data_IF_285353089098
#
_entry.id   IF_285353089098
#
_cell.length_a   1.000
_cell.length_b   1.000
_cell.length_c   1.000
_cell.angle_alpha   90.00
_cell.angle_beta   90.00
_cell.angle_gamma   90.00
#
_symmetry.space_group_name_H-M   'P 1'
#
loop_
_entity.id
_entity.type
_entity.pdbx_description
1 polymer ?
#
# COMPACT_ATOMS: atom_id res chain seq x y z
N UNK A 1 -13.80 -6.67 -24.31
CA UNK A 1 -14.04 -8.08 -24.61
C UNK A 1 -13.08 -8.80 -25.38
N UNK A 2 -12.21 -8.09 -26.35
CA UNK A 2 -10.74 -8.74 -26.75
C UNK A 2 -9.62 -8.86 -25.84
N UNK A 3 -9.27 -7.92 -25.27
CA UNK A 3 -8.32 -7.79 -23.93
C UNK A 3 -8.24 -9.35 -23.36
N UNK A 4 -9.52 -9.39 -22.50
CA UNK A 4 -9.72 -10.62 -22.09
C UNK A 4 -9.58 -12.46 -22.76
N UNK A 5 -9.43 -11.92 -24.00
CA UNK A 5 -9.55 -13.54 -24.79
C UNK A 5 -8.06 -13.48 -25.09
N UNK A 6 -7.29 -12.09 -25.82
CA UNK A 6 -5.81 -12.51 -25.99
C UNK A 6 -5.14 -12.76 -24.85
N UNK A 7 -5.31 -12.24 -23.67
CA UNK A 7 -4.92 -12.46 -22.32
C UNK A 7 -4.70 -13.79 -21.67
N UNK A 8 -6.45 -14.67 -22.49
CA UNK A 8 -6.29 -16.07 -21.88
C UNK A 8 -5.85 -16.63 -22.67
N UNK A 9 -5.07 -16.90 -24.02
CA UNK A 9 -4.39 -17.07 -24.76
C UNK A 9 -2.69 -17.01 -24.76
N UNK A 10 -2.64 -16.18 -23.54
CA UNK A 10 -1.34 -16.04 -23.67
C UNK A 10 -1.09 -16.38 -21.91
N UNK A 11 -2.03 -16.85 -21.20
CA UNK A 11 -1.59 -17.57 -20.05
C UNK A 11 -1.53 -19.14 -20.00
N UNK A 12 -2.25 -19.38 -21.18
CA UNK A 12 -1.89 -20.66 -21.86
C UNK A 12 -0.60 -21.42 -22.22
N UNK A 13 0.37 -19.91 -22.47
CA UNK A 13 1.72 -20.76 -22.80
C UNK A 13 2.62 -20.61 -21.49
N UNK A 14 2.40 -20.02 -20.60
CA UNK A 14 3.27 -20.33 -19.64
C UNK A 14 3.18 -21.98 -18.13
N UNK A 15 3.81 -21.85 -18.19
CA UNK A 15 4.37 -23.24 -16.52
C UNK A 15 3.04 -22.79 -16.08
N UNK A 16 3.05 -23.55 -15.36
CA UNK A 16 1.39 -23.73 -14.21
C UNK A 16 2.34 -23.71 -13.15
N UNK A 17 2.83 -22.34 -12.76
CA UNK A 17 3.12 -21.80 -11.25
C UNK A 17 2.12 -20.91 -11.00
N UNK A 18 1.45 -20.80 -9.90
CA UNK A 18 0.81 -19.89 -9.37
C UNK A 18 1.42 -18.85 -9.76
N UNK A 19 1.01 -17.53 -9.95
CA UNK A 19 1.68 -16.41 -9.37
C UNK A 19 1.74 -16.06 -7.86
N UNK A 20 3.10 -16.10 -7.07
CA UNK A 20 3.12 -16.10 -6.06
C UNK A 20 2.51 -15.02 -5.73
N UNK A 21 1.38 -15.29 -4.24
CA UNK A 21 0.42 -14.30 -3.60
C UNK A 21 2.08 -12.72 -3.18
N UNK A 22 2.41 -12.29 -3.96
CA UNK A 22 3.16 -11.07 -3.81
C UNK A 22 2.06 -10.28 -2.68
N UNK A 23 2.39 -10.70 -1.49
CA UNK A 23 2.51 -9.65 -0.58
C UNK A 23 3.19 -8.45 -0.41
N UNK A 24 2.84 -7.77 -1.72
CA UNK A 24 4.23 -6.76 -2.07
C UNK A 24 4.30 -5.72 -0.51
N UNK A 25 5.12 -6.42 0.67
CA UNK A 25 5.57 -5.77 1.76
C UNK A 25 6.81 -4.64 0.98
N UNK A 26 6.62 -3.99 0.97
CA UNK A 26 7.14 -3.14 0.00
C UNK A 26 8.38 -2.15 1.33
N UNK A 27 9.38 -2.31 0.97
CA UNK A 27 10.78 -1.81 1.83
C UNK A 27 10.83 -0.60 2.09
N UNK A 28 10.27 0.44 1.27
CA UNK A 28 10.52 1.64 1.07
C UNK A 28 9.76 2.71 0.54
N UNK A 29 8.32 2.12 0.90
CA UNK A 29 7.59 2.39 1.98
C UNK A 29 7.68 3.17 3.34
N UNK A 30 9.18 3.33 3.89
CA UNK A 30 9.14 3.40 5.17
C UNK A 30 8.90 5.24 5.84
N UNK A 31 8.96 5.80 4.67
CA UNK A 31 8.31 7.42 5.29
C UNK A 31 6.90 7.46 5.15
N UNK A 32 6.32 7.20 4.11
CA UNK A 32 4.76 6.62 4.19
C UNK A 32 4.13 5.60 4.83
N UNK A 33 5.16 4.63 5.13
CA UNK A 33 5.04 3.64 5.95
C UNK A 33 5.21 3.85 7.55
N UNK A 34 5.88 4.85 8.20
CA UNK A 34 6.28 5.60 9.67
C UNK A 34 5.49 5.26 10.16
N UNK A 35 3.56 5.84 8.92
CA UNK A 35 2.55 5.84 9.68
C UNK A 35 1.49 4.16 9.34
N UNK A 36 2.03 3.27 8.49
CA UNK A 36 1.66 2.11 8.36
C UNK A 36 2.34 1.11 9.02
N UNK A 37 3.27 1.51 9.42
CA UNK A 37 4.13 0.68 10.22
C UNK A 37 3.87 0.58 12.01
N UNK A 38 3.23 1.99 12.38
CA UNK A 38 2.61 2.12 12.98
C UNK A 38 0.61 1.58 12.99
N UNK A 39 0.54 1.32 12.25
CA UNK A 39 -0.76 0.64 12.24
C UNK A 39 -0.58 -0.93 12.14
N UNK A 40 0.27 -1.52 11.40
CA UNK A 40 1.01 -2.84 11.81
C UNK A 40 1.33 -2.89 12.66
N UNK A 41 2.32 -2.39 13.66
CA UNK A 41 2.47 -2.50 15.02
C UNK A 41 0.88 -2.29 15.94
N UNK A 42 0.33 -1.75 16.28
CA UNK A 42 -1.01 -1.33 16.39
C UNK A 42 -1.56 -2.83 16.63
N UNK A 43 -1.78 -3.23 14.95
CA UNK A 43 -2.63 -4.18 14.58
C UNK A 43 -2.24 -5.86 15.14
N UNK A 44 -0.56 -5.88 15.59
CA UNK A 44 0.49 -6.82 15.90
C UNK A 44 -0.03 -7.26 17.51
N UNK A 45 0.04 -5.64 18.10
CA UNK A 45 0.00 -5.45 19.11
C UNK A 45 -1.89 -5.83 19.78
N UNK A 46 -2.44 -5.41 18.42
CA UNK A 46 -4.05 -5.85 19.01
C UNK A 46 -3.96 -7.34 18.58
N UNK A 47 -3.84 -8.03 17.69
CA UNK A 47 -3.47 -9.50 17.91
C UNK A 47 -3.36 -10.02 18.77
N UNK A 48 -2.08 -9.57 19.34
CA UNK A 48 -1.16 -10.81 20.40
C UNK A 48 -2.01 -10.20 21.32
N UNK A 49 -2.74 -8.82 21.62
CA UNK A 49 -3.74 -9.07 22.58
C UNK A 49 -5.19 -9.82 23.16
N UNK A 50 -5.38 -10.26 21.37
CA UNK A 50 -6.71 -11.08 21.38
C UNK A 50 -6.07 -12.48 22.15
N UNK A 51 -4.96 -12.86 21.34
CA UNK A 51 -4.35 -13.93 21.06
C UNK A 51 -4.23 -14.30 22.76
N UNK A 52 -4.08 -13.44 23.66
CA UNK A 52 -4.07 -13.90 25.18
C UNK A 52 -5.10 -13.81 26.23
N UNK A 53 -6.57 -13.77 25.20
CA UNK A 53 -7.43 -13.33 25.79
C UNK A 53 -7.94 -15.01 26.16
N UNK A 54 -7.22 -16.30 25.88
CA UNK A 54 -7.66 -17.45 25.52
C UNK A 54 -7.67 -18.00 27.05
N UNK A 55 -8.67 -18.33 27.46
CA UNK A 55 -9.48 -18.44 28.49
C UNK A 55 -8.81 -20.30 29.20
N UNK A 56 -7.77 -20.49 29.81
CA UNK A 56 -7.42 -21.57 30.23
C UNK A 56 -9.17 -22.53 30.56
N UNK A 57 -9.31 -23.47 29.82
CA UNK A 57 -10.30 -24.43 30.46
C UNK A 57 -9.86 -25.40 31.54
N UNK A 58 -10.62 -25.07 32.63
CA UNK A 58 -10.26 -25.62 34.13
C UNK A 58 -10.51 -27.25 33.87
N UNK A 59 -9.21 -27.70 34.37
CA UNK A 59 -8.36 -28.95 34.85
C UNK A 59 -9.82 -30.37 34.81
N UNK A 60 -9.09 -31.32 34.66
CA UNK A 60 -9.57 -32.68 34.24
C UNK A 60 -8.63 -33.78 35.51
N UNK A 61 -9.57 -34.16 36.57
CA UNK A 61 -8.67 -34.92 37.67
C UNK A 61 -8.21 -36.19 37.47
N UNK A 62 -7.26 -36.55 38.07
CA UNK A 62 -7.37 -38.16 38.62
C UNK A 62 -6.91 -38.59 39.77
N UNK A 63 -7.83 -39.98 40.34
CA UNK A 63 -8.50 -39.73 41.32
C UNK A 63 -6.90 -40.92 41.87
N UNK A 64 -6.56 -40.13 43.25
CA UNK A 64 -5.20 -41.28 43.51
C UNK A 64 -5.04 -42.29 44.42
N UNK A 65 -6.33 -42.68 44.61
CA UNK A 65 -6.49 -43.95 45.29
C UNK A 65 -6.16 -45.69 44.83
N UNK A 66 -5.65 -45.06 43.86
CA UNK A 66 -4.86 -46.25 42.83
C UNK A 66 -3.25 -45.73 42.60
N UNK A 67 -2.41 -47.23 43.06
CA UNK A 67 -1.40 -46.59 43.94
C UNK A 67 -0.02 -46.66 42.15
N UNK A 68 0.57 -45.91 42.42
CA UNK A 68 1.82 -45.45 41.53
C UNK A 68 2.45 -46.52 40.61
N UNK A 69 1.58 -46.26 39.44
CA UNK A 69 1.89 -47.12 38.07
C UNK A 69 2.78 -46.78 37.21
N UNK A 70 4.03 -47.38 37.06
CA UNK A 70 4.99 -46.93 36.17
C UNK A 70 4.95 -46.98 35.15
N UNK A 71 6.33 -46.29 34.91
CA UNK A 71 5.80 -45.05 33.62
C UNK A 71 5.56 -45.97 31.92
N UNK A 72 4.79 -45.61 31.31
CA UNK A 72 4.76 -45.29 29.32
C UNK A 72 3.91 -43.78 29.48
N UNK A 73 4.63 -43.13 29.23
CA UNK A 73 3.86 -41.83 29.27
C UNK A 73 2.55 -41.52 28.23
N UNK A 74 2.29 -42.35 27.03
CA UNK A 74 1.11 -42.25 26.16
C UNK A 74 -0.18 -42.69 27.10
N UNK A 75 -0.07 -44.15 27.84
CA UNK A 75 -1.13 -44.73 28.12
C UNK A 75 -1.10 -43.90 29.22
N UNK A 76 -0.34 -43.04 30.18
CA UNK A 76 -0.63 -42.56 31.15
C UNK A 76 -1.67 -41.04 31.11
N UNK A 77 -1.10 -40.58 29.49
CA UNK A 77 -1.90 -39.33 29.51
C UNK A 77 -3.12 -40.03 28.74
N UNK A 78 -3.32 -40.48 28.25
CA UNK A 78 -4.66 -41.37 27.89
C UNK A 78 -5.87 -41.67 28.61
N UNK A 79 -5.41 -42.74 30.10
CA UNK A 79 -5.92 -42.69 31.36
C UNK A 79 -6.52 -41.33 31.60
N UNK A 80 -5.00 -40.51 32.05
CA UNK A 80 -5.69 -39.21 32.93
C UNK A 80 -6.64 -38.32 32.02
N UNK A 81 -6.67 -38.28 30.85
CA UNK A 81 -7.63 -37.78 30.13
C UNK A 81 -9.08 -38.34 30.04
N UNK A 82 -9.30 -39.51 30.35
CA UNK A 82 -10.40 -40.19 30.31
C UNK A 82 -10.90 -40.35 31.50
N UNK A 83 -10.27 -39.79 32.20
CA UNK A 83 -10.90 -40.40 34.29
C UNK A 83 -10.89 -39.40 35.19
N UNK A 84 -11.69 -38.08 34.15
CA UNK A 84 -11.47 -36.81 35.03
C UNK A 84 -12.58 -35.90 34.63
N UNK A 85 -12.16 -35.41 35.49
CA UNK A 85 -13.50 -33.91 35.82
C UNK A 85 -12.80 -32.75 35.94
N UNK A 86 -14.06 -31.79 36.20
CA UNK A 86 -13.89 -30.14 36.08
C UNK A 86 -13.16 -29.47 37.53
N UNK A 87 -12.33 -28.94 37.69
CA UNK A 87 -12.00 -28.76 39.11
C UNK A 87 -11.62 -26.89 39.18
N UNK A 88 -11.70 -26.89 40.20
CA UNK A 88 -11.70 -24.80 40.46
C UNK A 88 -10.39 -24.87 41.47
N UNK A 89 -9.23 -23.98 40.81
CA UNK A 89 -8.42 -23.94 41.46
C UNK A 89 -8.13 -22.88 42.58
N UNK A 90 -9.62 -22.02 42.61
CA UNK A 90 -9.59 -21.38 43.57
C UNK A 90 -10.97 -22.10 44.57
N UNK A 91 -11.29 -23.19 44.45
CA UNK A 91 -11.98 -23.72 45.58
C UNK A 91 -11.30 -24.54 46.66
N UNK A 92 -11.34 -23.94 48.04
CA UNK A 92 -10.76 -24.31 49.45
C UNK A 92 -11.09 -25.77 49.75
N UNK A 93 -11.06 -26.53 48.96
CA UNK A 93 -10.67 -28.25 49.16
C UNK A 93 -9.80 -28.60 48.93
N UNK A 94 -8.74 -28.89 49.87
CA UNK A 94 -7.51 -29.51 50.16
C UNK A 94 -7.31 -30.91 50.80
N UNK A 95 -7.45 -32.16 50.37
CA UNK A 95 -6.08 -32.68 50.46
C UNK A 95 -5.63 -33.31 49.25
N UNK A 96 -4.34 -33.66 48.77
CA UNK A 96 -4.26 -34.76 47.83
C UNK A 96 -4.26 -34.40 46.18
N UNK A 97 -4.63 -33.45 46.10
CA UNK A 97 -5.16 -33.27 44.25
C UNK A 97 -4.16 -32.27 43.45
N UNK A 98 -3.55 -32.72 42.30
CA UNK A 98 -2.71 -32.15 41.50
C UNK A 98 -3.35 -31.96 39.96
N UNK A 99 -3.19 -30.36 39.93
CA UNK A 99 -3.91 -30.01 38.94
C UNK A 99 -3.12 -29.79 37.59
N UNK A 100 -3.05 -30.36 36.57
CA UNK A 100 -2.27 -30.38 35.80
C UNK A 100 -3.02 -29.47 34.40
N UNK A 101 -2.17 -28.62 33.95
CA UNK A 101 -2.82 -27.99 32.94
C UNK A 101 -2.67 -28.63 31.50
N UNK A 102 -4.00 -28.71 30.93
CA UNK A 102 -4.02 -29.41 29.61
C UNK A 102 -3.94 -28.42 28.36
N UNK A 103 -4.75 -27.31 28.12
CA UNK A 103 -5.03 -26.56 27.22
C UNK A 103 -5.37 -25.34 27.24
N UNK A 104 -5.09 -24.35 26.42
CA UNK A 104 -5.97 -23.19 26.11
C UNK A 104 -7.12 -22.94 25.53
N UNK A 105 -8.25 -22.68 25.57
CA UNK A 105 -9.68 -23.23 24.61
C UNK A 105 -9.73 -20.95 24.31
N UNK A 106 -9.57 -20.95 23.43
CA UNK A 106 -10.00 -19.55 22.27
C UNK A 106 -11.50 -19.93 22.76
N UNK A 107 -12.03 -18.35 22.96
CA UNK A 107 -13.56 -18.18 22.87
C UNK A 107 -14.13 -18.02 21.38
N UNK A 108 -15.85 -18.25 21.28
CA UNK A 108 -16.22 -18.82 19.72
C UNK A 108 -16.14 -17.46 19.41
N UNK A 109 -15.93 -16.11 19.70
CA UNK A 109 -15.91 -15.04 19.41
C UNK A 109 -14.40 -14.55 19.22
N UNK A 110 -13.20 -15.23 19.80
CA UNK A 110 -11.96 -14.94 19.32
C UNK A 110 -11.46 -14.76 17.86
N UNK A 111 -12.01 -15.66 17.16
CA UNK A 111 -11.56 -15.93 15.83
C UNK A 111 -12.25 -14.68 14.61
N UNK A 112 -13.51 -13.81 15.12
CA UNK A 112 -14.50 -12.87 14.87
C UNK A 112 -13.80 -11.73 14.69
N UNK A 113 -12.99 -11.41 16.30
CA UNK A 113 -12.51 -10.06 16.11
C UNK A 113 -10.84 -10.21 16.12
N UNK A 114 -10.22 -11.21 15.32
CA UNK A 114 -9.28 -10.98 15.15
C UNK A 114 -9.42 -10.93 13.24
N UNK A 115 -10.52 -11.66 12.43
CA UNK A 115 -10.98 -11.05 10.99
C UNK A 115 -11.37 -9.65 11.21
N UNK A 116 -12.05 -8.82 11.94
CA UNK A 116 -12.44 -7.76 11.60
C UNK A 116 -11.53 -7.01 12.21
N UNK A 117 -10.27 -6.94 13.25
CA UNK A 117 -8.86 -6.31 13.46
C UNK A 117 -8.03 -6.27 11.97
N UNK A 118 -8.20 -7.90 11.41
CA UNK A 118 -7.01 -8.07 9.81
C UNK A 118 -8.36 -6.81 8.89
N UNK A 119 -9.17 -6.74 8.52
CA UNK A 119 -10.27 -6.11 7.91
C UNK A 119 -9.77 -4.80 8.20
N UNK A 120 -9.60 -4.26 9.37
CA UNK A 120 -9.76 -3.01 9.93
C UNK A 120 -8.57 -2.16 9.88
N UNK A 121 -7.53 -3.14 9.94
CA UNK A 121 -5.67 -2.88 9.50
C UNK A 121 -5.37 -2.23 8.39
N UNK A 122 -6.14 -3.23 6.99
CA UNK A 122 -6.07 -2.95 5.65
C UNK A 122 -6.71 -2.17 5.27
N UNK A 123 -8.14 -1.40 5.83
CA UNK A 123 -8.72 -0.39 5.74
C UNK A 123 -7.42 1.08 6.21
N UNK A 124 -7.47 1.01 7.62
CA UNK A 124 -6.77 2.04 8.09
C UNK A 124 -5.36 2.22 6.89
N UNK A 125 -4.55 1.19 6.52
CA UNK A 125 -3.31 1.03 5.50
C UNK A 125 -4.24 2.09 4.20
N UNK A 126 -5.14 1.61 4.14
CA UNK A 126 -5.59 2.88 2.42
C UNK A 126 -6.04 4.16 3.69
N UNK A 127 -6.65 3.99 4.44
CA UNK A 127 -7.24 5.59 4.58
C UNK A 127 -6.07 6.56 4.94
N UNK A 128 -5.08 5.58 5.43
CA UNK A 128 -3.73 6.79 5.30
C UNK A 128 -2.71 6.68 4.33
N UNK A 129 -3.09 6.22 2.95
CA UNK A 129 -2.53 6.08 1.60
C UNK A 129 -3.35 7.09 1.08
N UNK A 130 -4.98 7.05 1.34
CA UNK A 130 -5.62 8.91 0.95
C UNK A 130 -5.10 9.83 1.15
N UNK A 131 -4.74 10.01 2.54
CA UNK A 131 -4.25 11.06 3.40
C UNK A 131 -3.10 11.63 3.00
N UNK A 132 -2.21 10.58 2.54
CA UNK A 132 -0.79 11.19 1.41
C UNK A 132 -0.98 11.75 0.58
N UNK A 133 -1.83 10.79 -0.26
CA UNK A 133 -2.34 11.46 -1.50
C UNK A 133 -3.28 12.65 -1.54
N UNK A 134 -4.01 12.76 -0.78
CA UNK A 134 -4.94 14.19 -0.89
C UNK A 134 -4.00 15.55 -0.11
N UNK A 135 -2.98 15.12 0.65
CA UNK A 135 -1.85 16.05 1.59
C UNK A 135 -0.91 16.45 0.25
N UNK A 136 -0.25 15.74 -0.63
CA UNK A 136 0.52 16.00 -1.49
C UNK A 136 -0.30 17.15 -2.75
N UNK A 137 -1.26 16.31 -3.27
CA UNK A 137 -1.92 17.12 -3.84
C UNK A 137 -2.72 18.44 -3.68
N UNK A 138 -3.07 18.63 -2.26
CA UNK A 138 -3.26 20.12 -1.90
C UNK A 138 -2.25 20.81 -1.63
N UNK A 139 -0.95 19.98 -1.21
CA UNK A 139 0.39 21.06 -1.67
C UNK A 139 0.50 21.24 -3.35
N UNK A 140 0.68 20.58 -4.00
CA UNK A 140 1.30 20.87 -5.12
C UNK A 140 0.11 21.91 -5.96
N UNK A 141 -1.65 21.58 -5.91
CA UNK A 141 -2.35 22.46 -6.22
C UNK A 141 -2.11 23.59 -5.97
N UNK A 142 -2.27 23.87 -4.31
CA UNK A 142 -1.94 25.20 -3.41
C UNK A 142 -0.82 26.18 -4.26
N UNK A 143 0.71 25.39 -4.58
CA UNK A 143 1.57 25.86 -5.13
C UNK A 143 1.40 26.40 -6.65
N UNK A 144 0.62 25.57 -7.41
CA UNK A 144 0.44 25.67 -8.99
C UNK A 144 -0.87 26.68 -8.92
N UNK A 145 -1.96 27.11 -8.54
CA UNK A 145 -2.45 28.07 -8.55
C UNK A 145 -1.78 29.14 -7.45
N UNK A 146 -1.44 29.35 -6.55
CA UNK A 146 -0.74 30.42 -6.41
C UNK A 146 0.39 30.82 -6.68
N UNK A 147 1.20 30.34 -7.65
CA UNK A 147 2.49 30.55 -8.37
C UNK A 147 2.18 32.02 -9.41
N UNK A 148 1.81 32.20 -9.49
CA UNK A 148 0.81 33.56 -10.04
C UNK A 148 1.24 34.95 -9.33
N UNK A 149 0.46 34.67 -8.39
CA UNK A 149 0.39 35.62 -7.25
C UNK A 149 1.61 35.98 -6.43
N UNK A 150 2.55 35.12 -6.45
CA UNK A 150 4.29 34.66 -5.96
C UNK A 150 4.98 35.60 -7.15
N UNK A 151 4.70 35.68 -8.05
CA UNK A 151 5.68 36.44 -8.53
C UNK A 151 5.40 37.55 -9.00
N UNK A 152 4.10 38.26 -8.07
CA UNK A 152 4.39 39.63 -8.03
C UNK A 152 4.96 40.01 -6.40
N UNK A 153 5.29 39.55 -5.86
CA UNK A 153 5.58 39.62 -4.31
C UNK A 153 6.78 38.50 -4.35
N UNK A 154 8.37 39.03 -4.25
CA UNK A 154 9.46 38.85 -4.05
C UNK A 154 9.35 38.35 -2.34
N UNK A 155 8.89 37.42 -1.70
CA UNK A 155 8.90 36.85 -0.48
C UNK A 155 8.91 35.56 -0.59
N UNK A 156 10.24 34.74 -0.33
CA UNK A 156 10.51 34.09 1.06
C UNK A 156 9.52 32.84 1.05
N UNK A 157 9.78 31.68 0.23
CA UNK A 157 9.78 30.53 0.36
C UNK A 157 10.94 29.64 0.55
N UNK A 158 11.63 29.71 2.02
CA UNK A 158 12.59 28.89 2.42
C UNK A 158 11.71 27.91 3.17
N UNK A 159 11.29 28.68 4.57
CA UNK A 159 10.41 28.01 5.22
C UNK A 159 9.08 27.50 5.07
N UNK A 160 8.15 28.01 4.25
CA UNK A 160 7.11 27.74 4.38
C UNK A 160 6.32 25.91 3.53
N UNK A 161 7.76 25.39 3.26
CA UNK A 161 6.91 23.81 2.74
C UNK A 161 6.58 22.67 3.45
N UNK A 162 7.23 22.85 4.66
CA UNK A 162 6.89 21.80 5.98
C UNK A 162 5.29 22.38 6.50
N UNK A 163 5.45 23.95 6.88
CA UNK A 163 4.37 24.33 7.51
C UNK A 163 3.17 24.30 6.25
N UNK A 164 3.29 24.61 4.94
CA UNK A 164 2.28 24.18 3.87
C UNK A 164 1.21 22.59 3.85
N UNK A 165 3.06 21.91 4.05
CA UNK A 165 2.37 20.33 4.28
C UNK A 165 1.39 19.94 5.37
N UNK A 166 1.82 20.66 6.44
CA UNK A 166 1.22 20.30 8.24
C UNK A 166 0.07 21.06 7.98
N UNK A 167 -0.41 22.86 7.18
CA UNK A 167 -1.40 22.66 7.27
C UNK A 167 -2.49 22.13 6.03
N UNK A 168 -1.88 21.74 4.87
CA UNK A 168 -2.72 21.02 4.23
C UNK A 168 -3.15 19.42 4.60
N UNK A 169 -2.40 18.23 5.01
CA UNK A 169 -2.71 17.69 6.17
C UNK A 169 -3.64 17.56 7.05
N UNK A 170 -3.69 19.09 8.16
CA UNK A 170 -4.56 19.57 8.97
C UNK A 170 -5.90 19.47 8.44
N UNK A 171 -5.73 20.33 7.24
CA UNK A 171 -7.34 20.87 6.73
C UNK A 171 -7.65 19.52 6.19
N UNK A 172 -6.63 18.39 5.43
CA UNK A 172 -7.27 16.56 5.04
C UNK A 172 -8.20 16.35 6.03
N UNK A 173 -7.48 16.29 7.52
CA UNK A 173 -7.74 15.41 8.48
C UNK A 173 -9.17 16.13 8.95
N UNK A 174 -9.36 17.71 8.77
CA UNK A 174 -10.69 18.28 9.60
C UNK A 174 -11.78 18.33 8.59
N UNK A 175 -11.19 18.23 7.44
CA UNK A 175 -12.60 18.47 6.44
C UNK A 175 -13.20 17.44 5.57
N UNK A 176 -11.86 16.75 5.28
CA UNK A 176 -12.14 16.04 3.97
C UNK A 176 -12.10 14.17 4.68
N UNK A 177 -12.01 13.62 6.16
CA UNK A 177 -11.99 12.69 6.32
C UNK A 177 -13.24 11.97 5.86
N UNK A 178 -14.34 12.30 6.19
CA UNK A 178 -15.41 11.35 5.40
C UNK A 178 -14.96 10.72 3.53
N UNK A 179 -14.85 11.47 2.98
CA UNK A 179 -14.16 11.49 1.57
C UNK A 179 -13.48 10.57 1.92
N UNK A 180 -12.04 10.73 2.66
CA UNK A 180 -11.14 9.71 2.56
C UNK A 180 -11.18 8.14 3.20
N UNK A 181 -12.21 8.24 4.36
CA UNK A 181 -13.17 6.99 4.66
C UNK A 181 -14.02 6.63 3.54
N UNK A 182 -14.53 7.07 3.09
CA UNK A 182 -15.47 6.37 2.04
C UNK A 182 -14.18 5.82 0.66
N UNK A 183 -13.68 6.67 -0.05
CA UNK A 183 -12.77 6.24 -0.77
C UNK A 183 -11.60 4.93 -0.30
N UNK A 184 -11.32 4.84 1.24
CA UNK A 184 -10.36 4.14 1.73
C UNK A 184 -11.12 2.49 1.63
N UNK A 185 -12.60 2.84 2.25
CA UNK A 185 -13.13 1.54 2.22
C UNK A 185 -13.80 0.60 1.30
N UNK A 186 -14.02 1.51 -0.09
CA UNK A 186 -14.59 1.57 -1.09
C UNK A 186 -13.17 0.44 -2.32
N UNK A 187 -11.90 1.03 -1.71
CA UNK A 187 -11.02 -0.01 -1.79
C UNK A 187 -10.77 -1.22 -1.58
N UNK A 188 -10.96 -1.51 0.31
CA UNK A 188 -11.08 -2.33 0.94
C UNK A 188 -11.45 -3.31 0.54
N UNK A 189 -13.27 -3.64 0.25
CA UNK A 189 -14.21 -3.92 -0.31
C UNK A 189 -14.01 -4.33 -1.08
N UNK A 190 -13.46 -3.78 -2.32
CA UNK A 190 -12.62 -4.82 -3.68
C UNK A 190 -11.42 -5.57 -3.25
N UNK A 191 -11.24 -5.29 -2.44
CA UNK A 191 -9.66 -5.96 -2.26
C UNK A 191 -9.94 -7.27 -1.28
N UNK A 192 -10.62 -7.33 -0.70
CA UNK A 192 -11.34 -8.46 0.20
C UNK A 192 -12.06 -9.38 -1.27
N UNK A 193 -13.36 -9.11 -2.06
CA UNK A 193 -14.25 -9.36 -2.76
C UNK A 193 -13.08 -10.57 -3.62
N UNK A 194 -11.61 -9.67 -4.07
CA UNK A 194 -10.77 -10.41 -4.85
C UNK A 194 -9.88 -11.69 -4.41
N UNK A 195 -10.11 -11.43 -2.31
CA UNK A 195 -9.14 -12.30 -2.05
C UNK A 195 -10.27 -13.84 -1.57
N UNK A 196 -11.35 -13.44 -1.98
CA UNK A 196 -12.36 -14.22 -2.01
C UNK A 196 -12.47 -15.27 -3.13
N UNK A 197 -12.59 -14.71 -4.53
CA UNK A 197 -12.45 -15.24 -5.42
C UNK A 197 -11.18 -15.98 -5.94
N UNK A 198 -10.26 -15.36 -5.18
CA UNK A 198 -8.82 -16.11 -5.50
C UNK A 198 -8.89 -17.14 -4.56
N UNK A 199 -9.47 -17.47 -3.36
CA UNK A 199 -9.64 -18.33 -2.50
C UNK A 199 -10.88 -19.87 -2.72
N UNK A 200 -12.20 -19.21 -3.49
CA UNK A 200 -13.00 -20.26 -4.57
C UNK A 200 -12.09 -20.51 -5.69
N UNK A 201 -10.99 -20.27 -6.32
CA UNK A 201 -10.50 -20.76 -7.54
C UNK A 201 -9.13 -21.42 -7.25
N UNK A 202 -8.52 -21.09 -5.70
CA UNK A 202 -7.86 -22.30 -5.32
C UNK A 202 -8.90 -23.88 -4.73
N UNK A 203 -10.08 -23.60 -4.21
CA UNK A 203 -10.76 -24.64 -4.23
C UNK A 203 -11.37 -25.38 -5.43
N UNK A 204 -11.71 -24.74 -6.39
CA UNK A 204 -12.28 -25.43 -7.34
C UNK A 204 -11.00 -25.74 -8.46
N UNK A 205 -9.96 -25.93 -7.86
CA UNK A 205 -8.57 -26.47 -8.62
C UNK A 205 -8.61 -28.21 -8.74
N UNK A 206 -9.43 -28.71 -7.53
CA UNK A 206 -9.83 -29.80 -7.39
C UNK A 206 -11.31 -30.34 -8.13
N UNK A 207 -11.97 -29.48 -8.41
CA UNK A 207 -13.17 -30.18 -9.44
C UNK A 207 -13.03 -30.03 -10.62
N UNK A 208 -14.55 -31.08 -11.23
CA UNK A 208 -13.90 -31.17 -12.66
C UNK A 208 -14.44 -30.34 -13.35
N UNK A 209 -15.28 -29.46 -12.87
CA UNK A 209 -16.44 -28.68 -13.91
C UNK A 209 -15.32 -27.53 -14.98
N UNK A 210 -15.24 -27.54 -15.60
CA UNK A 210 -14.18 -26.83 -17.02
C UNK A 210 -14.84 -25.20 -17.24
N UNK A 211 -16.18 -25.13 -17.32
CA UNK A 211 -16.89 -24.06 -17.46
C UNK A 211 -17.23 -23.32 -15.88
N UNK A 212 -17.19 -24.17 -14.95
CA UNK A 212 -17.07 -23.27 -13.38
C UNK A 212 -15.53 -22.33 -13.21
N UNK A 213 -14.37 -23.00 -14.05
CA UNK A 213 -12.92 -22.66 -14.09
C UNK A 213 -12.78 -21.60 -15.07
N UNK A 214 -13.76 -21.76 -16.27
CA UNK A 214 -13.49 -20.51 -17.30
C UNK A 214 -14.43 -19.22 -16.69
N UNK A 215 -15.75 -19.14 -16.00
CA UNK A 215 -16.45 -18.07 -15.98
C UNK A 215 -15.30 -18.06 -14.62
N UNK A 216 -15.11 -18.40 -13.41
CA UNK A 216 -14.04 -17.77 -12.04
C UNK A 216 -12.77 -17.07 -13.21
N UNK A 217 -12.29 -17.60 -13.32
CA UNK A 217 -11.48 -17.00 -14.49
C UNK A 217 -11.19 -15.59 -15.07
N UNK A 218 -12.45 -15.08 -15.67
CA UNK A 218 -13.28 -14.12 -16.45
C UNK A 218 -13.37 -13.10 -15.11
N UNK A 219 -14.08 -13.87 -14.00
CA UNK A 219 -14.24 -12.48 -12.93
C UNK A 219 -13.07 -12.14 -12.20
N UNK A 220 -12.09 -12.95 -11.96
CA UNK A 220 -10.77 -12.70 -11.19
C UNK A 220 -10.43 -12.06 -11.98
N UNK A 221 -10.07 -11.75 -13.44
CA UNK A 221 -9.76 -10.73 -14.30
C UNK A 221 -10.72 -9.20 -14.15
N UNK A 222 -11.80 -9.52 -13.98
CA UNK A 222 -12.65 -8.26 -13.75
C UNK A 222 -12.81 -7.67 -12.54
N UNK A 223 -12.46 -8.16 -11.46
CA UNK A 223 -12.15 -7.79 -10.38
C UNK A 223 -11.03 -7.21 -10.18
N UNK A 224 -9.60 -7.79 -10.82
CA UNK A 224 -8.53 -6.94 -11.15
C UNK A 224 -8.61 -5.66 -11.73
N UNK A 225 -9.86 -5.81 -13.05
CA UNK A 225 -9.37 -4.41 -13.55
C UNK A 225 -9.89 -3.73 -13.32
N UNK A 226 -11.11 -4.02 -12.34
CA UNK A 226 -12.01 -3.20 -11.40
C UNK A 226 -11.32 -2.50 -10.26
N UNK A 227 -10.32 -3.23 -9.42
CA UNK A 227 -9.46 -2.77 -8.40
C UNK A 227 -8.80 -1.27 -8.92
N UNK A 228 -8.33 -1.82 -10.51
CA UNK A 228 -7.05 -1.19 -10.58
C UNK A 228 -7.53 0.19 -11.17
N UNK A 229 -9.02 0.63 -11.80
CA UNK A 229 -9.80 1.39 -12.37
C UNK A 229 -10.12 2.22 -10.88
N UNK A 230 -10.72 1.68 -9.94
CA UNK A 230 -11.03 2.51 -9.09
C UNK A 230 -9.84 3.10 -7.73
N UNK A 231 -8.76 2.17 -7.93
CA UNK A 231 -7.25 3.04 -7.84
C UNK A 231 -7.15 4.01 -8.20
N UNK A 232 -7.28 3.92 -9.51
CA UNK A 232 -7.11 5.35 -10.19
C UNK A 232 -8.26 6.12 -10.36
N UNK A 233 -9.24 6.27 -10.13
CA UNK A 233 -10.50 7.02 -10.04
C UNK A 233 -10.64 7.88 -8.84
N UNK A 234 -9.89 7.03 -7.62
CA UNK A 234 -9.99 7.44 -5.98
C UNK A 234 -8.77 8.73 -6.29
N UNK A 235 -7.66 8.00 -6.88
CA UNK A 235 -5.82 8.99 -6.79
C UNK A 235 -6.70 10.34 -7.24
N UNK A 236 -7.65 10.44 -8.37
CA UNK A 236 -7.94 12.10 -8.93
C UNK A 236 -9.05 12.59 -8.92
N UNK A 237 -9.92 11.53 -7.88
CA UNK A 237 -10.55 12.28 -6.62
C UNK A 237 -10.22 13.08 -5.68
N UNK A 238 -9.29 12.47 -5.00
CA UNK A 238 -8.43 13.10 -4.19
C UNK A 238 -7.54 14.37 -4.77
N UNK A 239 -7.24 14.36 -5.75
CA UNK A 239 -6.83 15.77 -6.48
C UNK A 239 -8.32 16.55 -6.68
N UNK A 240 -9.02 16.76 -7.30
CA UNK A 240 -9.74 17.66 -7.04
C UNK A 240 -10.96 17.94 -6.20
N UNK A 241 -10.60 17.51 -5.36
CA UNK A 241 -10.98 17.24 -3.72
C UNK A 241 -9.94 18.32 -3.02
N UNK A 242 -8.52 18.15 -3.27
CA UNK A 242 -8.03 19.00 -3.05
C UNK A 242 -7.92 20.19 -3.52
N UNK A 243 -8.39 20.68 -4.51
CA UNK A 243 -8.42 21.53 -5.47
C UNK A 243 -9.72 22.57 -5.10
N UNK A 244 -10.98 21.64 -4.82
CA UNK A 244 -12.37 22.48 -4.69
C UNK A 244 -12.76 22.31 -2.95
N UNK A 245 -12.40 21.32 -2.49
CA UNK A 245 -12.62 20.83 -0.93
C UNK A 245 -14.66 20.42 -1.18
N UNK A 246 -14.90 19.47 -2.85
CA UNK A 246 -16.44 19.11 -2.53
C UNK A 246 -16.43 17.54 -2.25
N UNK A 247 -17.21 17.17 -1.65
CA UNK A 247 -17.31 15.51 -1.28
C UNK A 247 -16.86 14.57 -2.13
N UNK A 248 -16.76 13.70 -2.05
CA UNK A 248 -15.76 12.71 -2.83
C UNK A 248 -16.75 11.81 -4.29
N UNK A 249 -18.04 11.76 -4.04
CA UNK A 249 -18.89 11.19 -5.52
C UNK A 249 -18.71 12.23 -6.40
N UNK A 250 -18.77 14.06 -5.89
CA UNK A 250 -19.02 14.36 -7.11
C UNK A 250 -17.28 15.37 -7.43
N UNK A 251 -16.67 14.93 -6.95
CA UNK A 251 -15.14 15.15 -7.02
C UNK A 251 -14.81 13.74 -7.94
N UNK A 252 -15.47 12.82 -7.72
CA UNK A 252 -14.52 11.70 -8.61
C UNK A 252 -15.38 11.67 -10.02
N UNK A 253 -16.57 12.13 -9.72
CA UNK A 253 -17.04 12.59 -11.29
C UNK A 253 -16.95 13.33 -12.36
N UNK A 254 -16.18 14.68 -11.39
CA UNK A 254 -15.68 15.98 -12.06
C UNK A 254 -14.33 15.44 -12.43
N UNK A 255 -13.45 14.89 -11.85
CA UNK A 255 -11.90 14.04 -12.30
C UNK A 255 -12.16 13.28 -13.27
N UNK A 256 -13.28 12.58 -13.33
CA UNK A 256 -13.31 11.20 -14.38
C UNK A 256 -13.55 12.27 -15.84
N UNK A 257 -14.63 13.53 -16.14
CA UNK A 257 -15.48 14.15 -16.75
C UNK A 257 -13.91 14.70 -17.32
N UNK A 258 -13.25 14.94 -17.02
CA UNK A 258 -11.62 16.34 -17.00
C UNK A 258 -11.00 15.00 -17.86
N UNK A 259 -10.56 14.22 -17.36
CA UNK A 259 -9.63 13.13 -17.72
C UNK A 259 -9.98 12.20 -19.28
N UNK A 260 -11.07 12.06 -19.31
CA UNK A 260 -12.00 11.64 -20.81
C UNK A 260 -11.88 12.27 -21.33
N UNK A 261 -12.38 13.85 -21.32
CA UNK A 261 -12.26 15.36 -22.20
C UNK A 261 -10.85 15.28 -22.66
N UNK A 262 -9.69 14.76 -21.99
CA UNK A 262 -7.99 15.11 -22.46
C UNK A 262 -7.45 13.81 -22.39
N UNK A 263 -8.64 13.01 -22.71
CA UNK A 263 -7.18 10.87 -22.19
C UNK A 263 -6.04 11.24 -23.06
N UNK A 264 -6.13 11.26 -24.29
CA UNK A 264 -5.29 11.62 -25.24
C UNK A 264 -3.68 11.89 -24.59
N UNK A 265 -3.93 13.16 -23.93
CA UNK A 265 -2.81 14.04 -23.57
C UNK A 265 -2.89 13.25 -21.82
N UNK A 266 -3.69 13.32 -21.19
CA UNK A 266 -3.52 11.97 -19.98
C UNK A 266 -2.91 10.83 -20.04
N UNK A 267 -2.89 10.17 -21.19
CA UNK A 267 -2.04 8.69 -21.67
C UNK A 267 -0.50 8.59 -22.05
N UNK A 268 -0.29 10.16 -22.94
CA UNK A 268 0.67 10.55 -23.74
C UNK A 268 2.04 11.04 -22.23
N UNK A 269 1.13 11.67 -21.10
CA UNK A 269 1.73 12.11 -19.63
C UNK A 269 2.25 11.05 -19.22
N UNK A 270 1.48 10.22 -18.49
CA UNK A 270 1.66 9.34 -17.54
C UNK A 270 2.49 8.26 -18.27
N UNK A 271 2.90 7.93 -19.75
CA UNK A 271 3.54 6.88 -20.35
C UNK A 271 4.98 7.50 -20.45
N UNK A 272 4.92 8.98 -20.48
CA UNK A 272 6.24 9.77 -20.30
C UNK A 272 7.16 9.52 -19.24
N UNK A 273 6.76 9.81 -18.55
CA UNK A 273 6.52 10.24 -16.56
C UNK A 273 6.59 8.23 -15.93
N UNK A 274 6.64 7.82 -16.40
CA UNK A 274 6.48 6.54 -15.78
C UNK A 274 7.61 6.07 -16.48
N UNK A 275 8.11 6.35 -17.68
CA UNK A 275 9.00 5.79 -18.14
C UNK A 275 10.40 6.46 -17.64
N UNK A 276 10.64 8.05 -17.63
CA UNK A 276 11.14 8.77 -17.28
C UNK A 276 11.52 8.61 -15.22
N UNK A 277 10.61 8.32 -14.75
CA UNK A 277 10.90 7.76 -13.30
C UNK A 277 11.31 6.42 -13.30
N UNK A 278 10.94 5.47 -14.10
CA UNK A 278 11.56 4.37 -14.12
C UNK A 278 13.05 4.53 -14.33
N UNK A 279 13.32 4.90 -15.15
CA UNK A 279 15.14 5.66 -15.35
C UNK A 279 15.82 6.49 -14.74
N UNK A 280 14.64 7.05 -13.74
CA UNK A 280 15.16 7.45 -12.57
C UNK A 280 15.78 6.78 -11.65
N UNK A 281 14.68 5.78 -11.53
CA UNK A 281 14.96 4.91 -10.21
C UNK A 281 16.40 3.95 -10.26
N UNK A 282 16.57 3.14 -11.84
CA UNK A 282 17.44 2.14 -12.32
C UNK A 282 18.83 3.37 -12.06
N UNK A 283 19.06 4.39 -12.31
CA UNK A 283 19.98 5.09 -12.61
C UNK A 283 20.30 5.74 -10.80
N UNK A 284 19.74 5.52 -10.18
CA UNK A 284 20.04 5.75 -8.63
C UNK A 284 20.43 4.26 -8.35
N UNK A 285 19.71 3.39 -8.52
CA UNK A 285 20.37 2.35 -7.82
C UNK A 285 21.59 1.83 -8.63
N UNK A 286 21.76 2.31 -9.68
CA UNK A 286 22.63 1.72 -10.00
C UNK A 286 24.16 2.77 -9.89
N UNK A 287 24.05 3.93 -9.98
CA UNK A 287 25.03 4.89 -8.78
C UNK A 287 25.02 4.45 -7.80
N UNK A 288 24.14 4.23 -6.86
CA UNK A 288 24.63 3.25 -5.52
C UNK A 288 25.11 1.90 -5.52
N UNK A 289 24.93 1.50 -6.37
CA UNK A 289 25.62 0.04 -6.34
C UNK A 289 27.12 0.12 -6.88
N UNK A 290 27.98 1.13 -7.85
CA UNK A 290 28.83 1.25 -8.43
C UNK A 290 29.42 2.05 -7.32
N UNK A 291 29.08 3.12 -6.69
CA UNK A 291 29.76 3.33 -5.48
C UNK A 291 29.94 2.49 -4.41
N UNK A 292 29.34 1.10 -4.12
CA UNK A 292 29.61 0.32 -3.28
C UNK A 292 30.67 -0.55 -3.97
N UNK A 293 30.76 -0.67 -4.79
CA UNK A 293 31.84 -2.01 -5.52
C UNK A 293 33.39 -0.87 -5.48
N UNK A 294 33.13 0.37 -5.84
CA UNK A 294 34.62 1.10 -5.97
C UNK A 294 34.70 0.96 -4.32
N UNK A 295 33.91 1.48 -3.24
CA UNK A 295 34.24 1.54 -2.05
C UNK A 295 34.79 -0.07 -1.26
N UNK A 296 34.06 -1.27 -2.01
CA UNK A 296 34.41 -2.48 -1.30
C UNK A 296 35.52 -3.07 -1.77
N UNK A 297 35.92 -2.68 -3.01
CA UNK A 297 37.05 -3.29 -3.87
C UNK A 297 38.03 -2.78 -3.29
N UNK A 298 38.33 -1.37 -2.41
CA UNK A 298 39.52 -1.16 -2.16
C UNK A 298 40.15 -0.09 -2.89
N UNK A 299 39.41 0.22 -4.16
CA UNK A 299 40.48 1.42 -5.34
C UNK A 299 40.12 2.93 -4.47
N UNK A 300 38.82 3.18 -3.78
CA UNK A 300 38.93 4.39 -2.85
C UNK A 300 39.35 4.30 -1.39
N UNK A 301 40.26 2.87 -1.05
CA UNK A 301 40.91 3.22 0.77
C UNK A 301 41.47 3.74 0.99
N UNK A 302 42.46 4.25 -0.58
CA UNK A 302 43.57 4.55 0.03
C UNK A 302 43.65 6.22 -0.07
N UNK A 303 42.51 7.11 -0.30
CA UNK A 303 42.15 8.05 -0.64
C UNK A 303 40.75 8.40 1.04
N UNK A 304 39.95 7.25 1.48
CA UNK A 304 39.66 7.57 2.40
C UNK A 304 39.88 7.69 3.65
N UNK A 305 40.47 8.17 4.37
CA UNK A 305 41.07 7.58 5.25
C UNK A 305 40.04 7.68 7.00
N UNK A 306 39.05 7.19 6.74
CA UNK A 306 37.96 7.23 7.77
C UNK A 306 38.29 5.64 9.14
N UNK A 307 38.96 4.62 8.62
CA UNK A 307 39.63 4.04 9.55
C UNK A 307 40.69 3.15 8.70
N UNK A 308 42.02 3.78 9.24
CA UNK A 308 43.68 2.73 8.79
C UNK A 308 43.00 1.34 9.64
N UNK A 309 43.05 0.05 9.25
CA UNK A 309 43.46 -1.24 9.83
C UNK A 309 42.93 -2.38 9.05
N UNK A 310 41.82 -2.21 8.48
CA UNK A 310 40.70 -3.59 8.30
C UNK A 310 41.14 -3.47 6.88
N UNK A 311 42.11 -4.46 5.93
CA UNK A 311 41.20 -5.18 5.00
C UNK A 311 40.98 -6.20 5.20
N UNK A 312 39.32 -5.76 4.69
CA UNK A 312 38.23 -6.06 4.51
C UNK A 312 38.51 -7.59 3.69
N UNK A 313 38.69 -8.47 3.85
CA UNK A 313 39.46 -9.90 2.95
C UNK A 313 37.67 -10.34 2.83
N UNK A 314 36.63 -9.88 1.84
CA UNK A 314 35.35 -10.15 1.43
C UNK A 314 35.39 -11.23 0.59
N UNK A 315 35.03 -12.34 1.03
CA UNK A 315 35.10 -13.91 -0.18
C UNK A 315 33.95 -13.38 -0.92
N UNK A 316 33.09 -12.91 -0.70
CA UNK A 316 31.85 -12.78 -1.61
C UNK A 316 31.26 -10.90 -1.58
N UNK A 317 31.81 -10.21 -2.54
CA UNK A 317 31.43 -9.17 -2.58
C UNK A 317 30.57 -8.68 -3.35
N UNK A 318 30.11 -9.44 -4.09
CA UNK A 318 28.57 -9.15 -4.63
C UNK A 318 27.66 -9.31 -3.54
N UNK A 319 27.23 -10.20 -2.48
CA UNK A 319 25.64 -10.20 -1.98
C UNK A 319 25.77 -9.07 -1.06
N UNK A 320 26.91 -8.25 -0.67
CA UNK A 320 26.45 -6.60 0.08
C UNK A 320 26.50 -5.62 -0.94
N UNK A 321 26.60 -6.16 -2.68
CA UNK A 321 26.97 -5.31 -3.87
C UNK A 321 24.99 -4.84 -3.85
N UNK A 322 24.21 -6.71 -4.27
CA UNK A 322 23.21 -6.60 -4.09
C UNK A 322 22.37 -6.43 -3.01
N UNK A 323 22.28 -6.36 -1.68
CA UNK A 323 21.99 -6.02 -1.03
C UNK A 323 21.36 -4.21 -1.07
N UNK A 324 22.89 -3.77 -1.38
CA UNK A 324 22.81 -2.56 -1.01
C UNK A 324 22.06 -1.51 -2.74
N UNK A 325 21.91 -2.55 -4.07
CA UNK A 325 21.23 -2.23 -5.22
C UNK A 325 19.68 -2.30 -4.47
N UNK A 326 19.49 -3.63 -4.19
CA UNK A 326 18.06 -3.98 -3.61
C UNK A 326 17.74 -2.55 -2.56
N UNK A 327 18.10 -2.30 -1.76
CA UNK A 327 17.96 -0.94 -0.48
C UNK A 327 18.02 0.08 -1.44
N UNK A 328 18.81 0.49 -2.17
CA UNK A 328 18.94 2.03 -2.93
C UNK A 328 17.97 1.88 -4.21
N UNK A 329 17.38 0.82 -4.69
CA UNK A 329 16.61 1.10 -5.57
C UNK A 329 14.87 1.06 -4.95
N UNK A 330 14.88 0.36 -3.93
CA UNK A 330 13.70 0.92 -2.92
C UNK A 330 14.02 2.03 -2.50
N UNK A 331 15.04 3.00 -2.24
CA UNK A 331 14.73 3.89 -1.82
C UNK A 331 14.39 5.06 -2.73
N UNK A 332 14.85 4.69 -3.86
CA UNK A 332 14.49 6.29 -4.78
C UNK A 332 13.06 6.27 -5.29
N UNK A 333 12.37 4.62 -5.56
CA UNK A 333 10.58 4.24 -5.42
C UNK A 333 10.06 5.13 -4.50
N UNK A 334 10.43 5.28 -2.99
CA UNK A 334 9.97 5.87 -1.75
C UNK A 334 9.84 7.57 -2.94
N UNK A 335 10.91 8.01 -3.04
CA UNK A 335 11.12 9.41 -3.26
C UNK A 335 10.60 9.90 -4.55
N UNK A 336 10.50 9.26 -5.35
CA UNK A 336 9.67 9.13 -6.97
C UNK A 336 8.41 9.14 -6.99
N UNK A 337 7.87 8.18 -5.81
CA UNK A 337 6.76 8.23 -5.90
C UNK A 337 5.27 9.34 -5.52
N UNK A 338 6.60 10.86 -4.67
CA UNK A 338 6.02 11.93 -4.15
C UNK A 338 6.22 12.58 -5.56
N UNK A 339 7.10 12.23 -6.28
CA UNK A 339 7.40 13.38 -7.92
C UNK A 339 6.22 12.55 -9.15
N UNK A 340 5.68 11.57 -8.77
CA UNK A 340 4.73 10.61 -9.48
C UNK A 340 3.31 11.39 -8.74
N UNK A 341 3.12 11.66 -8.24
CA UNK A 341 2.07 12.30 -7.19
C UNK A 341 1.92 13.73 -7.87
N UNK A 342 2.68 14.37 -7.35
CA UNK A 342 3.23 15.70 -8.05
C UNK A 342 2.86 15.91 -9.64
N UNK A 343 3.21 15.39 -10.46
CA UNK A 343 3.15 15.16 -11.88
C UNK A 343 1.72 15.15 -12.28
N UNK A 344 1.09 14.38 -11.57
CA UNK A 344 -0.79 13.99 -11.71
C UNK A 344 -1.08 14.77 -11.60
N UNK A 345 -0.69 15.62 -10.40
CA UNK A 345 -1.47 16.63 -9.91
C UNK A 345 -1.08 17.91 -10.59
N UNK A 346 -0.37 18.22 -10.87
CA UNK A 346 -0.17 19.38 -11.66
C UNK A 346 -0.75 19.28 -13.20
N UNK A 347 -0.91 18.03 -13.80
CA UNK A 347 -1.66 17.90 -14.69
C UNK A 347 -2.79 17.70 -14.63
N UNK A 348 -3.55 17.53 -13.97
CA UNK A 348 -5.32 17.60 -13.62
C UNK A 348 -5.30 18.97 -13.66
N UNK A 349 -4.33 20.31 -13.04
CA UNK A 349 -4.34 21.61 -12.29
C UNK A 349 -4.29 22.23 -13.88
N UNK A 350 -3.47 21.81 -14.65
CA UNK A 350 -3.75 22.11 -16.23
C UNK A 350 -4.58 21.80 -16.71
N UNK A 351 -4.83 20.74 -16.96
CA UNK A 351 -6.19 20.21 -17.47
C UNK A 351 -7.55 21.44 -16.96
N UNK A 352 -7.84 21.73 -15.69
CA UNK A 352 -8.70 22.53 -15.03
C UNK A 352 -8.32 23.96 -15.74
N UNK A 353 -7.21 24.38 -15.57
CA UNK A 353 -6.60 25.65 -16.09
C UNK A 353 -6.82 26.27 -17.32
N UNK A 354 -6.79 25.20 -18.25
CA UNK A 354 -7.27 25.33 -19.61
C UNK A 354 -8.90 24.94 -20.25
N UNK A 355 -9.55 24.40 -18.92
CA UNK A 355 -11.11 24.21 -19.15
C UNK A 355 -11.76 25.81 -18.72
N UNK A 356 -10.79 26.38 -17.51
CA UNK A 356 -11.47 27.28 -17.03
C UNK A 356 -11.02 28.67 -17.10
N UNK A 357 -10.34 28.95 -17.67
CA UNK A 357 -8.91 30.44 -17.87
C UNK A 357 -9.43 29.82 -19.75
N UNK A 358 -9.68 31.52 -20.07
CA UNK A 358 -9.07 31.67 -21.80
C UNK A 358 -8.32 32.50 -22.00
N UNK A 359 -7.66 32.82 -21.08
CA UNK A 359 -6.18 33.83 -21.76
C UNK A 359 -6.53 35.59 -21.43
N UNK A 360 -7.41 35.42 -21.40
CA UNK A 360 -7.78 37.22 -21.38
C UNK A 360 -7.58 37.66 -19.72
N UNK A 361 -6.91 38.96 -20.16
CA UNK A 361 -6.78 40.11 -18.82
C UNK A 361 -7.41 39.36 -17.38
N UNK A 362 -8.62 39.13 -17.55
CA UNK A 362 -9.06 39.05 -16.42
C UNK A 362 -9.20 37.45 -16.11
N UNK A 363 -9.28 36.69 -16.71
CA UNK A 363 -8.91 35.16 -16.76
C UNK A 363 -7.62 34.59 -17.16
N UNK A 364 -6.26 35.08 -16.95
CA UNK A 364 -4.99 34.56 -17.64
C UNK A 364 -4.79 32.58 -16.79
N UNK A 365 -3.91 32.82 -18.15
CA UNK A 365 -3.32 31.00 -17.56
C UNK A 365 -2.41 31.32 -15.94
N UNK A 366 -2.76 30.23 -15.53
CA UNK A 366 -2.14 29.60 -14.54
C UNK A 366 -0.38 29.18 -14.54
N UNK A 367 -0.74 28.41 -15.88
CA UNK A 367 0.56 27.76 -15.93
C UNK A 367 1.62 28.28 -16.85
N UNK A 368 2.76 27.87 -17.10
CA UNK A 368 3.85 29.06 -17.78
C UNK A 368 3.85 28.51 -19.30
N UNK A 369 4.67 29.47 -20.21
CA UNK A 369 4.31 29.89 -21.24
C UNK A 369 4.89 28.49 -22.16
N UNK A 370 5.97 27.96 -21.87
CA UNK A 370 6.16 26.84 -22.23
C UNK A 370 5.54 25.84 -22.03
N UNK A 371 4.78 25.76 -21.36
CA UNK A 371 4.42 24.44 -20.73
C UNK A 371 2.73 24.29 -21.72
N UNK A 372 1.98 25.83 -21.60
CA UNK A 372 1.00 26.15 -22.71
C UNK A 372 1.56 26.36 -24.05
N UNK A 373 2.78 25.86 -25.17
CA UNK A 373 3.56 26.20 -26.13
C UNK A 373 3.12 24.28 -26.51
N UNK A 374 3.28 23.78 -25.37
CA UNK A 374 3.65 22.01 -25.92
C UNK A 374 2.45 21.54 -25.53
N UNK A 375 1.20 22.48 -24.92
CA UNK A 375 0.05 21.40 -24.50
C UNK A 375 -1.51 22.25 -25.98
N UNK A 376 -1.21 23.49 -26.23
CA UNK A 376 -1.72 24.06 -26.81
C UNK A 376 -1.24 23.33 -27.89
N UNK A 377 -2.57 22.66 -28.95
CA UNK A 377 -2.14 22.28 -30.41
C UNK A 377 -1.76 23.30 -31.16
N UNK A 378 -1.04 23.27 -32.27
CA UNK A 378 -1.05 24.05 -32.85
C UNK A 378 -2.67 23.89 -33.86
N UNK A 379 -3.10 25.30 -33.57
CA UNK A 379 -4.43 25.51 -34.35
C UNK A 379 -4.81 25.28 -35.30
N UNK A 380 -5.54 24.35 -35.99
CA UNK A 380 -5.61 24.25 -37.20
C UNK A 380 -6.58 25.39 -38.50
N UNK A 381 -6.91 26.47 -37.37
CA UNK A 381 -7.54 27.64 -37.98
C UNK A 381 -6.77 28.80 -37.54
N UNK A 382 -5.84 28.73 -37.78
CA UNK A 382 -5.00 30.29 -37.97
C UNK A 382 -4.27 29.95 -39.76
N UNK A 383 -5.36 29.92 -40.63
CA UNK A 383 -4.70 29.53 -41.79
C UNK A 383 -5.63 30.13 -42.34
N UNK A 384 -6.57 31.22 -42.29
CA UNK A 384 -7.85 31.37 -43.11
C UNK A 384 -8.08 32.77 -42.69
N UNK A 385 -7.13 34.15 -42.32
CA UNK A 385 -7.73 35.36 -42.43
C UNK A 385 -6.75 36.40 -42.87
#
# INVERSE_FOLDING_TARGET
TGFCFWRYVQVKNLPSDPPPFFLTLDITAYFRYSITWLVLALWIFVDLNLRSIAISEGIHYANSTVGLRSENSEEWTAWAFNSSMKCDPTGNDTEGQICLFVKHITTAYTPWLQMYNFIMCIWLINFFIALDQITLAGTFATFYFNSQRQRRRHSVVGCCGFWLLFTTCSSALMYNTGSLALGSILITIFWFLRACLLRIERRLKTANNELAKFFLRCLCCYFWCLEKFLRFLNKNAYIMIAIYGHGFCHSAKDAFQLILRNVVRVFVVEKITDYILIVGKLAVSAAASCVAYFYLSGIFGDRLSIMPEQKLQLNYIFVPILVIAIGSFLVAKAFFSVYEMGVDTIFICVCEDLERNDGTAEKPYFMSKSTMKMLKKPDADTSAS
#
